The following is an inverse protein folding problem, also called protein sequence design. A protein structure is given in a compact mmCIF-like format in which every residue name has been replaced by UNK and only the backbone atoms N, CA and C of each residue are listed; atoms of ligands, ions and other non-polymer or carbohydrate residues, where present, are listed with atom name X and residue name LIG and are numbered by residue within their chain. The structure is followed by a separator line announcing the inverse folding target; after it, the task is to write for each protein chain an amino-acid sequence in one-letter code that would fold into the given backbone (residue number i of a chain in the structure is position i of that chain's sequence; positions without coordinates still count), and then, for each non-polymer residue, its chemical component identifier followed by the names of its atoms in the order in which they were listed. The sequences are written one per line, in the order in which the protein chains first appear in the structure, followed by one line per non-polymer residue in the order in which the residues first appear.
data_IF_379717671023
#
_entry.id   IF_379717671023
#
_cell.length_a   1.000
_cell.length_b   1.000
_cell.length_c   1.000
_cell.angle_alpha   90.00
_cell.angle_beta   90.00
_cell.angle_gamma   90.00
#
_symmetry.space_group_name_H-M   'P 1'
#
loop_
_entity.id
_entity.type
_entity.pdbx_description
1 polymer ?
#
# COMPACT_ATOMS: atom_id res chain seq x y z
N UNK A 1 -17.79 -20.84 -22.12
CA UNK A 1 -16.17 -21.09 -22.31
C UNK A 1 -15.84 -22.80 -21.51
N UNK A 2 -15.72 -23.29 -22.48
CA UNK A 2 -15.26 -24.79 -21.95
C UNK A 2 -13.95 -24.59 -21.28
N UNK A 3 -13.58 -24.71 -19.59
CA UNK A 3 -12.70 -25.30 -18.96
C UNK A 3 -12.08 -26.33 -19.30
N UNK A 4 -10.75 -26.15 -19.65
CA UNK A 4 -9.70 -27.00 -20.26
C UNK A 4 -9.43 -27.76 -18.83
N UNK A 5 -9.13 -29.29 -19.11
CA UNK A 5 -9.13 -29.93 -18.13
C UNK A 5 -7.77 -29.57 -16.77
N UNK A 6 -6.53 -28.95 -17.80
CA UNK A 6 -5.77 -28.47 -16.88
C UNK A 6 -6.21 -27.26 -15.89
N UNK A 7 -7.04 -26.57 -16.72
CA UNK A 7 -7.46 -25.35 -15.89
C UNK A 7 -8.21 -25.95 -14.43
N UNK A 8 -8.93 -27.04 -14.81
CA UNK A 8 -10.03 -27.47 -13.62
C UNK A 8 -8.95 -27.73 -12.34
N UNK A 9 -8.19 -28.95 -12.98
CA UNK A 9 -6.94 -28.99 -12.10
C UNK A 9 -6.37 -27.99 -11.32
N UNK A 10 -5.87 -26.74 -11.62
CA UNK A 10 -5.58 -25.60 -11.43
C UNK A 10 -6.50 -25.16 -9.98
N UNK A 11 -7.60 -25.04 -10.41
CA UNK A 11 -8.73 -24.47 -9.75
C UNK A 11 -8.88 -25.63 -8.33
N UNK A 12 -8.71 -27.01 -8.51
CA UNK A 12 -9.20 -27.92 -7.42
C UNK A 12 -7.29 -27.58 -6.13
N UNK A 13 -6.55 -27.43 -6.92
CA UNK A 13 -5.09 -27.13 -6.26
C UNK A 13 -5.19 -26.02 -5.07
N UNK A 14 -5.97 -24.57 -6.05
CA UNK A 14 -6.31 -23.33 -5.51
C UNK A 14 -7.16 -23.60 -4.59
N UNK A 15 -8.59 -24.45 -4.63
CA UNK A 15 -9.26 -24.86 -3.54
C UNK A 15 -8.71 -25.20 -2.25
N UNK A 16 -7.74 -26.32 -2.63
CA UNK A 16 -7.39 -27.12 -1.55
C UNK A 16 -5.91 -26.02 -0.66
N UNK A 17 -5.63 -25.04 -1.40
CA UNK A 17 -4.71 -24.27 -0.34
C UNK A 17 -5.53 -23.27 -0.13
N UNK A 18 -6.60 -22.83 -0.58
CA UNK A 18 -7.20 -21.83 0.02
C UNK A 18 -8.08 -22.65 1.00
N UNK A 19 -8.51 -23.54 0.96
CA UNK A 19 -9.23 -24.34 2.86
C UNK A 19 -8.06 -24.40 3.91
N UNK A 20 -6.67 -24.25 3.38
CA UNK A 20 -5.61 -24.74 4.57
C UNK A 20 -4.84 -22.90 4.85
N UNK A 21 -5.50 -22.15 3.86
CA UNK A 21 -5.01 -20.80 4.16
C UNK A 21 -6.16 -19.84 4.84
N UNK A 22 -7.25 -20.34 4.40
CA UNK A 22 -8.38 -19.43 4.60
C UNK A 22 -8.47 -18.63 6.09
N UNK A 23 -8.31 -19.47 7.25
CA UNK A 23 -8.06 -18.46 8.58
C UNK A 23 -7.06 -17.51 8.26
N UNK A 24 -5.95 -17.48 7.99
CA UNK A 24 -4.73 -16.53 7.59
C UNK A 24 -5.09 -15.57 6.98
N UNK A 25 -6.28 -15.66 5.52
CA UNK A 25 -6.64 -14.79 4.92
C UNK A 25 -7.94 -13.91 5.55
N UNK A 26 -8.35 -14.60 6.23
CA UNK A 26 -9.77 -13.69 7.24
C UNK A 26 -9.14 -13.02 8.00
N UNK A 27 -8.22 -13.13 8.70
CA UNK A 27 -7.25 -12.87 9.37
C UNK A 27 -6.89 -11.12 8.71
N UNK A 28 -6.22 -11.50 7.30
CA UNK A 28 -5.63 -10.81 6.91
C UNK A 28 -7.11 -9.32 6.34
N UNK A 29 -8.06 -10.02 5.63
CA UNK A 29 -9.05 -8.84 5.52
C UNK A 29 -9.56 -8.23 6.44
N UNK A 30 -9.42 -8.85 7.90
CA UNK A 30 -10.07 -8.13 8.91
C UNK A 30 -9.06 -7.11 9.48
N UNK A 31 -7.67 -6.87 9.16
CA UNK A 31 -6.58 -6.35 9.59
C UNK A 31 -6.83 -5.06 8.58
N UNK A 32 -6.90 -5.35 7.67
CA UNK A 32 -7.65 -4.17 6.03
C UNK A 32 -8.56 -3.69 6.62
N UNK A 33 -9.98 -4.01 6.95
CA UNK A 33 -11.33 -3.51 7.48
C UNK A 33 -11.31 -2.24 8.28
N UNK A 34 -9.83 -3.04 9.30
CA UNK A 34 -9.58 -1.78 10.36
C UNK A 34 -8.53 -0.83 10.34
N UNK A 35 -8.29 -1.00 8.58
CA UNK A 35 -6.79 0.26 8.88
C UNK A 35 -7.36 1.55 8.57
N UNK A 36 -8.56 1.80 7.93
CA UNK A 36 -9.30 3.18 7.94
C UNK A 36 -9.58 3.39 8.94
N UNK A 37 -10.42 2.87 9.74
CA UNK A 37 -11.73 3.07 10.76
C UNK A 37 -10.79 3.12 12.11
N UNK A 38 -9.85 1.90 12.20
CA UNK A 38 -9.19 2.05 13.82
C UNK A 38 -7.79 2.53 13.72
N UNK A 39 -7.19 2.61 12.84
CA UNK A 39 -5.80 2.89 12.66
C UNK A 39 -5.42 4.57 12.64
N UNK A 40 -4.29 5.73 12.82
CA UNK A 40 -4.12 7.11 12.70
C UNK A 40 -3.92 7.44 11.41
N UNK A 41 -3.69 8.49 10.79
CA UNK A 41 -3.29 8.92 9.39
C UNK A 41 -1.88 8.32 9.12
N UNK A 42 -1.03 8.00 10.28
CA UNK A 42 0.26 7.90 9.89
C UNK A 42 0.68 6.20 9.52
N UNK A 43 -0.70 5.46 10.04
CA UNK A 43 -0.70 3.94 9.79
C UNK A 43 -1.01 3.95 8.35
N UNK A 44 -1.97 4.66 7.81
CA UNK A 44 -2.64 4.69 6.56
C UNK A 44 -1.73 5.13 5.80
N UNK A 45 -0.80 6.09 6.24
CA UNK A 45 0.16 6.48 5.09
C UNK A 45 1.33 5.42 4.97
N UNK A 46 1.51 4.64 6.03
CA UNK A 46 2.65 3.39 5.88
C UNK A 46 2.17 2.39 4.95
N UNK A 47 0.34 2.16 4.92
CA UNK A 47 -0.03 1.82 3.50
C UNK A 47 0.62 2.16 2.33
N UNK A 48 -0.20 3.60 2.06
CA UNK A 48 0.86 4.31 0.78
C UNK A 48 2.19 4.10 0.43
N UNK A 49 2.83 4.57 1.50
CA UNK A 49 4.48 4.41 1.48
C UNK A 49 4.56 2.90 0.64
N UNK A 50 4.23 2.58 1.55
CA UNK A 50 4.71 0.58 0.91
C UNK A 50 4.08 0.56 -0.10
N UNK A 51 2.78 0.76 -0.81
CA UNK A 51 2.07 0.42 -2.07
C UNK A 51 2.95 1.36 -3.38
N UNK A 52 3.75 2.34 -2.58
CA UNK A 52 4.80 3.09 -3.41
C UNK A 52 6.34 2.69 -4.01
N UNK A 53 6.20 1.63 -2.90
CA UNK A 53 7.75 0.90 -2.98
C UNK A 53 7.55 -0.58 -3.59
N UNK A 54 6.34 -1.27 -3.22
CA UNK A 54 6.23 -2.18 -4.42
C UNK A 54 6.44 -2.41 -5.51
N UNK A 55 6.41 -1.65 -7.11
CA UNK A 55 6.33 -1.71 -8.09
C UNK A 55 7.48 -2.40 -8.43
N UNK A 56 8.04 -3.77 -9.07
CA UNK A 56 9.31 -4.03 -9.36
C UNK A 56 10.05 -4.62 -8.03
N UNK A 57 9.59 -4.64 -7.15
CA UNK A 57 10.08 -4.67 -5.81
C UNK A 57 9.48 -5.99 -4.93
N UNK A 58 10.48 -7.11 -4.17
CA UNK A 58 9.40 -7.63 -3.11
C UNK A 58 9.04 -7.34 -2.23
N UNK A 59 7.97 -7.58 -1.99
CA UNK A 59 7.01 -6.91 -0.71
C UNK A 59 7.53 -7.18 0.31
N UNK A 60 8.12 -8.03 1.10
CA UNK A 60 8.78 -8.22 1.97
C UNK A 60 10.21 -7.02 2.19
N UNK A 61 10.51 -7.16 1.15
CA UNK A 61 12.03 -6.00 1.24
C UNK A 61 11.30 -4.25 1.28
N UNK A 62 10.54 -3.91 0.67
CA UNK A 62 9.81 -3.15 0.78
C UNK A 62 9.10 -2.82 2.58
N UNK A 63 7.89 -3.72 2.96
CA UNK A 63 7.69 -3.98 4.35
C UNK A 63 8.94 -3.62 5.55
N UNK A 64 9.87 -4.04 5.39
CA UNK A 64 11.00 -3.98 6.17
C UNK A 64 11.68 -2.81 5.96
N UNK A 65 11.75 -2.33 4.78
CA UNK A 65 12.25 -1.27 5.04
C UNK A 65 11.18 0.45 5.34
N UNK A 66 9.63 0.07 5.52
CA UNK A 66 8.82 1.02 5.69
C UNK A 66 9.04 0.91 7.49
N UNK A 67 8.81 0.00 7.90
CA UNK A 67 9.40 -0.43 9.35
C UNK A 67 10.57 0.19 9.71
N UNK A 68 11.88 0.05 9.22
CA UNK A 68 12.64 0.65 9.52
C UNK A 68 12.53 2.25 9.28
N UNK A 69 12.10 2.71 8.63
CA UNK A 69 12.27 4.35 8.24
C UNK A 69 10.93 4.85 9.93
N UNK A 70 9.56 4.29 9.42
CA UNK A 70 8.88 4.34 10.71
C UNK A 70 9.60 4.53 12.23
N UNK A 71 10.34 3.56 12.07
CA UNK A 71 11.05 3.06 14.14
C UNK A 71 11.82 4.15 14.23
N UNK A 72 12.84 4.87 12.84
CA UNK A 72 13.89 6.00 12.94
C UNK A 72 13.01 7.49 13.13
N UNK A 73 11.41 7.06 12.94
CA UNK A 73 10.42 8.20 13.07
C UNK A 73 10.80 9.08 11.30
N UNK A 74 11.49 8.50 10.68
CA UNK A 74 11.34 9.15 9.10
C UNK A 74 10.40 9.06 8.29
N UNK A 75 9.22 8.82 8.82
CA UNK A 75 8.11 8.61 7.94
C UNK A 75 7.38 10.29 7.88
N UNK A 76 7.64 10.65 8.47
CA UNK A 76 7.06 12.13 8.72
C UNK A 76 7.94 13.66 8.56
N UNK A 77 9.07 12.97 8.67
CA UNK A 77 10.14 14.47 8.64
C UNK A 77 11.55 14.22 7.86
N UNK A 78 11.56 12.88 7.48
CA UNK A 78 12.84 11.95 7.10
C UNK A 78 12.99 12.73 5.36
N UNK A 79 13.92 13.28 5.26
CA UNK A 79 14.79 13.84 3.81
C UNK A 79 14.38 12.61 2.41
N UNK A 80 14.71 13.34 1.57
CA UNK A 80 14.79 12.00 0.40
C UNK A 80 15.97 11.17 0.31
N UNK A 81 16.75 11.83 1.11
CA UNK A 81 18.21 10.71 1.30
C UNK A 81 18.36 9.95 2.45
N UNK A 82 17.63 10.60 3.72
CA UNK A 82 17.20 9.90 4.89
C UNK A 82 16.17 8.45 4.28
N UNK A 83 14.86 8.84 3.34
CA UNK A 83 14.72 7.96 3.13
C UNK A 83 14.93 6.75 2.16
N UNK A 84 16.10 7.03 1.49
CA UNK A 84 16.68 6.40 0.20
C UNK A 84 17.86 5.63 0.44
N UNK A 85 18.28 6.44 1.75
CA UNK A 85 19.01 5.17 3.11
C UNK A 85 18.93 4.33 3.60
N UNK A 86 17.49 3.79 3.96
CA UNK A 86 16.10 2.89 3.79
C UNK A 86 16.14 2.05 3.37
N UNK A 87 16.25 2.14 2.07
CA UNK A 87 16.10 1.42 0.44
C UNK A 87 16.66 0.41 -0.29
N UNK A 88 17.95 0.17 0.48
CA UNK A 88 19.07 -0.29 -0.79
C UNK A 88 18.34 -1.71 -0.97
N UNK A 89 17.60 -2.05 -0.65
CA UNK A 89 17.06 -3.56 -0.55
C UNK A 89 16.14 -3.71 -2.02
N UNK A 90 15.71 -2.14 -1.82
CA UNK A 90 14.25 -2.12 -2.81
C UNK A 90 14.41 -1.29 -4.14
N UNK A 91 14.11 -1.41 -5.43
CA UNK A 91 14.58 -1.49 -6.86
C UNK A 91 14.61 -0.08 -7.18
N UNK A 92 14.92 0.71 -7.97
CA UNK A 92 14.87 2.38 -8.33
C UNK A 92 14.51 3.16 -6.52
N UNK A 93 15.37 2.91 -5.54
CA UNK A 93 15.24 3.83 -4.56
C UNK A 93 14.90 5.11 -4.29
N UNK A 94 16.38 5.63 -4.79
CA UNK A 94 16.26 7.08 -5.89
C UNK A 94 14.78 7.86 -6.13
N UNK A 95 14.42 7.34 -7.05
CA UNK A 95 12.81 7.34 -7.57
C UNK A 95 11.59 7.49 -6.18
N UNK A 96 11.97 6.11 -5.58
CA UNK A 96 10.84 5.80 -4.47
C UNK A 96 10.80 7.06 -3.70
N UNK A 97 12.71 6.65 -3.13
CA UNK A 97 12.39 8.17 -1.90
C UNK A 97 11.37 9.31 -2.05
N UNK A 98 12.22 10.10 -3.76
CA UNK A 98 11.28 11.54 -3.96
C UNK A 98 9.71 11.33 -4.00
N UNK A 99 9.37 10.11 -4.02
CA UNK A 99 7.91 9.88 -4.33
C UNK A 99 7.70 9.79 -3.25
N UNK A 100 7.62 9.17 -2.27
CA UNK A 100 7.19 8.68 -0.95
C UNK A 100 7.16 10.10 -0.13
N UNK A 101 8.24 11.16 -0.40
CA UNK A 101 8.46 12.70 0.10
C UNK A 101 7.52 13.31 -0.42
N UNK A 102 6.80 13.18 -1.84
CA UNK A 102 6.36 13.77 -2.69
C UNK A 102 5.15 13.80 -1.99
N UNK A 103 4.66 12.14 -1.96
CA UNK A 103 3.37 11.95 -1.37
C UNK A 103 2.77 12.34 -0.03
N UNK A 104 3.77 11.99 0.69
CA UNK A 104 4.13 13.02 2.24
C UNK A 104 3.50 14.28 1.94
N UNK A 105 4.25 15.46 1.43
CA UNK A 105 3.85 17.12 1.42
C UNK A 105 2.15 17.41 1.13
N UNK A 106 1.30 15.84 0.10
CA UNK A 106 -0.07 16.21 -0.72
C UNK A 106 -0.75 15.76 1.07
N UNK A 107 -0.41 15.28 1.51
CA UNK A 107 -1.37 15.04 2.56
C UNK A 107 -0.76 15.60 4.13
N UNK A 108 -0.04 16.43 4.30
CA UNK A 108 0.58 17.21 5.22
C UNK A 108 -0.66 18.55 5.34
N UNK A 109 -0.80 18.77 6.22
CA UNK A 109 -1.66 20.06 6.84
C UNK A 109 -1.69 20.79 7.82
N UNK A 110 -1.01 21.85 8.21
CA UNK A 110 0.17 22.04 9.09
C UNK A 110 0.70 21.42 10.35
N UNK A 111 1.71 20.66 9.23
CA UNK A 111 2.35 20.00 10.08
C UNK A 111 2.15 18.11 10.32
N UNK A 112 1.13 18.11 10.21
CA UNK A 112 0.03 16.82 10.80
C UNK A 112 -0.03 16.34 9.01
N UNK A 113 0.20 14.91 8.96
CA UNK A 113 -0.70 13.87 8.24
C UNK A 113 -2.19 13.98 8.30
N UNK A 114 -2.94 13.93 7.05
CA UNK A 114 -4.25 14.18 7.36
C UNK A 114 -5.12 13.25 5.82
N UNK A 115 -4.47 12.15 5.60
CA UNK A 115 -4.65 11.70 4.96
C UNK A 115 -6.05 10.96 4.83
N UNK A 116 -6.46 10.30 6.14
CA UNK A 116 -8.00 9.83 6.61
C UNK A 116 -9.08 11.13 6.28
N UNK A 117 -8.69 12.44 6.17
CA UNK A 117 -9.79 13.54 6.05
C UNK A 117 -9.73 13.59 4.47
N UNK A 118 -8.92 13.43 3.67
CA UNK A 118 -8.80 13.31 2.51
C UNK A 118 -9.55 11.92 1.55
N UNK A 119 -9.13 10.86 2.34
CA UNK A 119 -10.30 9.85 2.20
C UNK A 119 -11.52 9.95 2.57
N UNK A 120 -12.10 10.55 3.29
CA UNK A 120 -13.31 10.56 3.79
C UNK A 120 -14.85 10.96 2.99
N UNK A 121 -13.76 11.93 2.10
CA UNK A 121 -14.67 13.05 1.47
C UNK A 121 -15.12 12.16 -0.30
N UNK A 122 -14.39 11.21 -0.22
CA UNK A 122 -14.76 10.44 -1.24
C UNK A 122 -15.73 9.16 -1.42
N UNK A 123 -16.84 9.51 -1.80
CA UNK A 123 -17.93 8.16 -2.07
C UNK A 123 -17.48 6.85 -2.69
N UNK A 124 -17.10 7.41 -3.67
CA UNK A 124 -16.71 6.56 -5.08
C UNK A 124 -15.50 5.99 -4.90
N UNK A 125 -14.89 4.83 -5.04
CA UNK A 125 -14.04 4.09 -4.66
C UNK A 125 -12.72 4.09 -6.36
N UNK A 126 -13.57 4.09 -7.33
CA UNK A 126 -13.42 4.55 -8.61
C UNK A 126 -12.80 5.84 -8.99
N UNK A 127 -13.43 6.75 -8.60
CA UNK A 127 -13.24 8.39 -8.56
C UNK A 127 -11.72 8.38 -7.51
N UNK A 128 -11.50 7.85 -6.25
CA UNK A 128 -10.79 7.94 -5.61
C UNK A 128 -9.58 7.26 -6.54
N UNK A 129 -9.87 6.07 -6.86
CA UNK A 129 -8.43 5.25 -7.64
C UNK A 129 -8.00 6.17 -8.41
N UNK A 130 -9.02 6.91 -9.51
CA UNK A 130 -8.57 7.44 -10.24
C UNK A 130 -7.71 8.91 -9.98
N UNK A 131 -8.06 9.88 -8.67
CA UNK A 131 -7.29 10.84 -8.08
C UNK A 131 -5.96 10.51 -7.49
N UNK A 132 -5.52 9.37 -7.12
CA UNK A 132 -5.01 8.94 -6.60
C UNK A 132 -3.36 8.82 -7.85
N UNK A 133 -4.23 8.14 -9.27
CA UNK A 133 -3.03 7.60 -10.08
C UNK A 133 -2.48 9.11 -10.60
N UNK A 134 -3.98 10.57 -10.61
CA UNK A 134 -3.45 11.66 -10.96
C UNK A 134 -2.46 12.33 -10.15
N UNK A 135 -2.41 12.48 -8.73
CA UNK A 135 -2.18 13.31 -7.97
C UNK A 135 -0.59 12.91 -7.21
N UNK A 136 -1.01 11.10 -7.11
CA UNK A 136 0.28 11.08 -6.60
C UNK A 136 1.20 10.08 -7.15
N UNK A 137 2.61 10.95 -7.91
CA UNK A 137 3.80 10.80 -8.40
C UNK A 137 3.91 9.20 -8.02
N UNK A 138 4.32 7.79 -9.03
CA UNK A 138 4.61 6.49 -8.25
C UNK A 138 3.59 5.95 -8.55
N UNK A 139 2.26 6.24 -8.36
CA UNK A 139 0.91 5.27 -7.97
C UNK A 139 0.49 5.13 -9.54
N UNK A 140 0.58 3.57 -9.68
CA UNK A 140 -0.69 3.81 -11.05
C UNK A 140 -1.51 2.71 -10.52
N UNK A 141 -2.89 2.52 -11.50
CA UNK A 141 -3.72 2.04 -11.49
C UNK A 141 -3.88 0.19 -10.28
N UNK A 142 -2.42 -0.52 -10.59
CA UNK A 142 -2.41 -0.97 -9.95
C UNK A 142 -2.38 -1.22 -8.50
N UNK A 143 -1.29 -0.12 -7.90
CA UNK A 143 -0.56 0.20 -6.75
C UNK A 143 -1.86 1.17 -6.28
N UNK A 144 -2.57 2.19 -6.94
CA UNK A 144 -3.71 2.68 -6.20
C UNK A 144 -4.52 1.56 -6.02
N UNK A 145 -4.82 0.38 -6.81
CA UNK A 145 -5.93 -0.28 -6.10
C UNK A 145 -5.47 -1.04 -5.15
N UNK A 146 -4.42 -1.43 -4.73
CA UNK A 146 -3.70 -1.83 -3.91
C UNK A 146 -3.66 -1.35 -2.46
N UNK A 147 -3.37 -0.22 -2.53
CA UNK A 147 -3.33 0.60 -1.49
C UNK A 147 -4.96 0.83 -0.99
N UNK A 148 -6.17 1.13 -1.79
CA UNK A 148 -7.56 0.87 -1.55
C UNK A 148 -7.73 -0.23 -1.23
N UNK A 149 -7.64 -1.30 -1.53
CA UNK A 149 -7.66 -2.50 -0.77
C UNK A 149 -7.13 -2.99 0.75
N UNK A 150 -5.77 -2.49 0.65
CA UNK A 150 -5.14 -2.70 2.20
C UNK A 150 -5.55 -1.70 3.00
N UNK A 151 -6.42 -0.72 3.10
CA UNK A 151 -7.02 0.11 3.66
C UNK A 151 -8.11 -0.45 4.05
N UNK A 152 -9.01 -1.15 3.34
CA UNK A 152 -10.34 -1.89 3.85
C UNK A 152 -11.58 -1.98 2.47
N UNK A 153 -11.21 -0.64 1.07
CA UNK A 153 -12.14 -0.74 -0.16
C UNK A 153 -12.13 -1.54 -0.83
N UNK A 154 -11.59 -2.82 -0.90
CA UNK A 154 -11.21 -3.87 -1.66
C UNK A 154 -11.65 -5.35 -1.09
#
# INVERSE_FOLDING_TARGET
MKITGTNQQKIRQLQKLYRTKKKEIISGLGEFQKCLNDKNDEEVFCELAFCLLTPQSKAQCCWDAIRTIKWQGLLLKGTEDNIKGNLHRVRFHNKKAQYLVGARARFLNKGKLAIKTSLKNMRDIHAYREWLVRNIKGLGYKEASHFLRNIGFG
#
